data_IF_539743761088
#
_entry.id   IF_539743761088
#
_cell.length_a   1.000
_cell.length_b   1.000
_cell.length_c   1.000
_cell.angle_alpha   90.00
_cell.angle_beta   90.00
_cell.angle_gamma   90.00
#
_symmetry.space_group_name_H-M   'P 1'
#
loop_
_entity.id
_entity.type
_entity.pdbx_description
1 polymer ?
#
# COMPACT_ATOMS: atom_id res chain seq x y z
N UNK A 1 -27.97 -29.57 -14.15
CA UNK A 1 -28.52 -28.57 -14.81
C UNK A 1 -30.31 -28.69 -15.80
N UNK A 2 -31.46 -28.17 -15.22
CA UNK A 2 -32.59 -28.50 -16.07
C UNK A 2 -32.39 -28.15 -17.48
N UNK A 3 -33.08 -28.11 -18.56
CA UNK A 3 -33.27 -27.48 -19.57
C UNK A 3 -33.30 -26.27 -19.82
N UNK A 4 -34.64 -25.66 -18.53
CA UNK A 4 -34.74 -23.94 -18.22
C UNK A 4 -33.61 -23.38 -17.84
N UNK A 5 -32.57 -23.78 -17.31
CA UNK A 5 -31.66 -23.12 -16.79
C UNK A 5 -30.83 -22.92 -18.23
N UNK A 6 -30.47 -24.22 -18.73
CA UNK A 6 -29.79 -24.05 -20.27
C UNK A 6 -30.40 -22.60 -21.10
N UNK A 7 -31.40 -22.48 -21.39
CA UNK A 7 -31.92 -21.58 -21.87
C UNK A 7 -32.00 -20.56 -21.47
N UNK A 8 -32.10 -20.37 -20.11
CA UNK A 8 -32.04 -19.21 -19.44
C UNK A 8 -30.03 -18.56 -19.39
N UNK A 9 -29.45 -19.35 -19.56
CA UNK A 9 -27.40 -19.45 -19.55
C UNK A 9 -27.13 -18.58 -20.95
N UNK A 10 -28.19 -19.27 -21.90
CA UNK A 10 -28.00 -19.08 -23.48
C UNK A 10 -28.35 -17.88 -23.61
N UNK A 11 -29.89 -17.19 -23.84
CA UNK A 11 -30.54 -16.30 -24.03
C UNK A 11 -29.37 -14.96 -23.02
N UNK A 12 -28.71 -15.51 -21.83
CA UNK A 12 -27.95 -14.50 -21.01
C UNK A 12 -26.30 -14.08 -21.82
N UNK A 13 -26.23 -15.33 -21.86
CA UNK A 13 -24.83 -15.18 -23.26
C UNK A 13 -25.08 -14.53 -24.53
N UNK A 14 -25.99 -14.89 -24.81
CA UNK A 14 -26.62 -14.05 -26.58
C UNK A 14 -26.85 -12.58 -25.88
N UNK A 15 -27.58 -12.03 -24.92
CA UNK A 15 -27.74 -10.44 -24.51
C UNK A 15 -26.48 -9.79 -24.28
N UNK A 16 -25.51 -10.51 -24.07
CA UNK A 16 -24.47 -9.78 -23.42
C UNK A 16 -23.19 -9.07 -24.95
N UNK A 17 -22.72 -7.85 -24.22
CA UNK A 17 -22.26 -7.26 -25.77
C UNK A 17 -20.72 -8.14 -25.63
N UNK A 18 -20.19 -7.39 -26.72
CA UNK A 18 -19.00 -8.12 -26.38
C UNK A 18 -17.73 -6.98 -26.64
N UNK A 19 -16.26 -7.05 -25.95
CA UNK A 19 -15.53 -6.06 -25.86
C UNK A 19 -15.68 -5.29 -27.15
N UNK A 20 -16.23 -5.13 -28.11
CA UNK A 20 -15.68 -4.39 -29.18
C UNK A 20 -17.35 -3.43 -29.31
N UNK A 21 -18.46 -4.46 -29.17
CA UNK A 21 -19.65 -3.40 -29.05
C UNK A 21 -20.35 -2.82 -27.76
N UNK A 22 -19.03 -3.53 -26.56
CA UNK A 22 -19.40 -2.53 -24.76
C UNK A 22 -18.40 -1.00 -25.73
N UNK A 23 -17.07 -1.54 -26.09
CA UNK A 23 -15.96 -0.38 -26.58
C UNK A 23 -16.98 0.94 -27.03
N UNK A 24 -17.59 0.35 -28.48
CA UNK A 24 -18.68 1.66 -29.21
C UNK A 24 -19.70 1.86 -28.67
N UNK A 25 -20.30 1.08 -27.76
CA UNK A 25 -21.75 2.01 -27.12
C UNK A 25 -21.00 2.99 -25.82
N UNK A 26 -19.64 2.65 -24.96
CA UNK A 26 -19.42 4.05 -24.06
C UNK A 26 -18.20 4.94 -24.80
N UNK A 27 -18.04 4.61 -26.41
CA UNK A 27 -17.33 6.06 -27.14
C UNK A 27 -15.85 5.58 -26.61
N UNK A 28 -15.27 4.24 -26.81
CA UNK A 28 -14.14 4.45 -26.26
C UNK A 28 -12.95 2.93 -26.97
N UNK A 29 -11.61 3.15 -27.24
CA UNK A 29 -11.60 2.10 -27.72
C UNK A 29 -11.22 0.68 -26.95
N UNK A 30 -11.21 -0.58 -27.55
CA UNK A 30 -11.32 -2.26 -26.86
C UNK A 30 -10.17 -2.11 -25.90
N UNK A 31 -9.13 -1.32 -26.42
CA UNK A 31 -7.94 -1.34 -25.57
C UNK A 31 -8.48 -0.44 -24.30
N UNK A 32 -9.19 0.97 -24.28
CA UNK A 32 -9.24 1.60 -22.93
C UNK A 32 -10.19 0.75 -22.44
N UNK A 33 -11.08 0.50 -22.73
CA UNK A 33 -12.03 -0.83 -21.84
C UNK A 33 -11.69 -2.43 -21.33
N UNK A 34 -10.26 -2.79 -21.59
CA UNK A 34 -9.75 -3.37 -21.43
C UNK A 34 -9.00 -2.55 -20.04
N UNK A 35 -8.28 -1.55 -20.45
CA UNK A 35 -7.99 -0.94 -19.51
C UNK A 35 -8.29 -0.56 -18.28
N UNK A 36 -9.68 -0.01 -17.97
CA UNK A 36 -10.84 0.31 -17.21
C UNK A 36 -10.92 -0.80 -16.48
N UNK A 37 -11.03 -2.07 -17.19
CA UNK A 37 -11.56 -3.54 -16.51
C UNK A 37 -10.14 -4.09 -15.77
N UNK A 38 -8.64 -4.03 -15.99
CA UNK A 38 -7.66 -4.06 -15.46
C UNK A 38 -7.41 -3.06 -14.37
N UNK A 39 -8.34 -1.61 -14.33
CA UNK A 39 -7.79 -0.82 -13.27
C UNK A 39 -9.07 -1.04 -12.25
N UNK A 40 -9.86 -1.72 -12.19
CA UNK A 40 -11.01 -2.15 -11.83
C UNK A 40 -12.27 -0.95 -11.65
N UNK A 41 -12.16 -0.37 -12.78
CA UNK A 41 -13.28 1.10 -13.10
C UNK A 41 -14.47 0.18 -13.59
N UNK A 42 -14.31 -1.24 -14.58
CA UNK A 42 -15.41 -1.59 -15.04
C UNK A 42 -15.54 -2.88 -15.09
N UNK A 43 -16.62 -3.67 -14.87
CA UNK A 43 -16.28 -4.96 -14.12
C UNK A 43 -17.17 -5.96 -15.13
N UNK A 44 -16.54 -6.78 -15.59
CA UNK A 44 -17.57 -7.37 -16.77
C UNK A 44 -18.32 -8.87 -15.94
N UNK A 45 -19.52 -9.04 -16.25
CA UNK A 45 -20.46 -10.25 -16.13
C UNK A 45 -19.87 -11.10 -16.27
N UNK A 46 -18.64 -11.74 -17.21
CA UNK A 46 -18.36 -12.86 -17.09
C UNK A 46 -17.32 -12.89 -18.38
N UNK A 47 -16.03 -13.99 -18.45
CA UNK A 47 -15.21 -14.01 -19.42
C UNK A 47 -15.65 -15.14 -20.10
N UNK A 48 -15.55 -15.59 -21.33
CA UNK A 48 -15.75 -16.70 -22.45
C UNK A 48 -14.44 -16.29 -23.46
N UNK A 49 -13.59 -17.41 -23.36
CA UNK A 49 -12.81 -17.75 -24.46
C UNK A 49 -11.66 -16.66 -24.37
N UNK A 50 -11.74 -16.54 -23.34
CA UNK A 50 -10.45 -15.61 -22.45
C UNK A 50 -10.72 -13.75 -22.68
N UNK A 51 -12.19 -13.70 -23.45
CA UNK A 51 -12.66 -11.83 -23.77
C UNK A 51 -13.73 -11.93 -22.70
N UNK A 52 -13.51 -10.56 -22.06
CA UNK A 52 -14.63 -10.19 -21.24
C UNK A 52 -16.05 -9.38 -22.18
N UNK A 53 -17.29 -10.40 -21.14
CA UNK A 53 -18.15 -10.04 -22.20
C UNK A 53 -18.96 -9.02 -20.66
N UNK A 54 -19.70 -8.23 -20.89
CA UNK A 54 -20.73 -7.38 -20.26
C UNK A 54 -22.45 -7.31 -20.59
N UNK A 55 -22.92 -6.85 -19.70
CA UNK A 55 -24.29 -6.59 -20.16
C UNK A 55 -24.51 -5.05 -20.16
N UNK A 56 -25.59 -5.22 -20.04
CA UNK A 56 -26.61 -3.70 -20.42
C UNK A 56 -26.43 -2.87 -19.20
N UNK A 57 -26.93 -4.02 -17.80
CA UNK A 57 -27.14 -3.13 -16.51
C UNK A 57 -25.78 -2.78 -16.34
N UNK A 58 -24.40 -3.70 -16.29
CA UNK A 58 -23.37 -3.20 -15.81
C UNK A 58 -22.71 -1.89 -16.76
N UNK A 59 -23.23 -1.90 -17.57
CA UNK A 59 -22.40 -0.43 -18.75
C UNK A 59 -23.63 0.45 -18.59
N UNK A 60 -24.83 0.51 -18.15
CA UNK A 60 -25.64 1.50 -17.58
C UNK A 60 -24.88 1.72 -16.12
N UNK A 61 -25.09 0.78 -15.48
CA UNK A 61 -24.80 1.99 -14.06
C UNK A 61 -23.51 2.36 -14.04
N UNK A 62 -22.49 1.50 -14.68
CA UNK A 62 -21.31 2.39 -14.98
C UNK A 62 -21.52 3.68 -15.29
N UNK A 63 -21.88 4.01 -16.62
CA UNK A 63 -22.06 5.26 -17.11
C UNK A 63 -23.15 6.07 -15.72
N UNK A 64 -24.30 4.88 -14.76
CA UNK A 64 -24.79 6.29 -14.08
C UNK A 64 -23.88 6.92 -13.18
N UNK A 65 -22.82 6.08 -12.48
CA UNK A 65 -21.74 6.17 -11.64
C UNK A 65 -20.78 7.29 -11.94
N UNK A 66 -20.33 7.25 -13.59
CA UNK A 66 -19.34 8.08 -13.75
C UNK A 66 -20.31 9.79 -13.88
N UNK A 67 -21.72 9.96 -14.28
CA UNK A 67 -22.72 10.45 -14.34
C UNK A 67 -22.93 11.34 -12.82
N UNK A 68 -23.06 10.83 -12.05
CA UNK A 68 -23.30 11.23 -10.80
C UNK A 68 -21.98 11.63 -9.98
N UNK A 69 -21.06 12.11 -10.79
CA UNK A 69 -19.82 12.55 -10.45
C UNK A 69 -20.23 14.14 -11.26
N UNK A 70 -21.16 14.59 -11.68
CA UNK A 70 -21.45 15.88 -12.46
C UNK A 70 -21.41 17.05 -11.85
N UNK A 71 -20.86 17.40 -12.00
CA UNK A 71 -20.77 18.65 -11.23
C UNK A 71 -20.94 20.55 -11.45
N UNK A 72 -22.94 20.97 -11.45
CA UNK A 72 -23.14 21.66 -11.63
C UNK A 72 -22.32 23.26 -11.39
N UNK A 73 -21.04 23.57 -12.00
CA UNK A 73 -20.68 24.65 -11.87
C UNK A 73 -20.36 25.33 -12.89
N UNK A 74 -21.53 26.48 -13.18
CA UNK A 74 -20.84 26.78 -14.87
C UNK A 74 -20.22 27.57 -14.66
N UNK A 75 -19.12 28.31 -13.93
CA UNK A 75 -17.85 29.21 -14.10
C UNK A 75 -16.37 27.79 -14.88
N UNK A 76 -16.94 26.94 -14.91
CA UNK A 76 -15.30 25.63 -15.47
C UNK A 76 -15.89 25.51 -16.81
N UNK A 77 -14.09 26.02 -17.20
CA UNK A 77 -14.14 25.84 -18.81
C UNK A 77 -13.97 24.51 -18.97
N UNK A 78 -14.80 23.52 -19.18
CA UNK A 78 -15.47 22.31 -19.16
C UNK A 78 -14.26 21.66 -21.06
N UNK A 79 -13.58 21.11 -20.86
CA UNK A 79 -12.93 20.09 -22.05
C UNK A 79 -13.06 18.48 -22.78
N UNK A 80 -13.27 18.14 -23.84
CA UNK A 80 -13.65 17.22 -23.97
C UNK A 80 -12.52 15.92 -23.44
N UNK A 81 -13.13 15.40 -22.74
CA UNK A 81 -11.90 13.89 -22.09
C UNK A 81 -10.87 13.57 -22.98
N UNK A 82 -11.37 13.21 -24.24
CA UNK A 82 -10.43 12.69 -25.35
C UNK A 82 -9.01 13.81 -25.43
N UNK A 83 -9.52 15.07 -25.64
CA UNK A 83 -8.88 16.20 -25.89
C UNK A 83 -7.81 16.22 -24.36
N UNK A 84 -8.41 15.95 -23.58
CA UNK A 84 -7.98 16.60 -22.16
C UNK A 84 -6.82 15.52 -22.01
N UNK A 85 -7.46 13.74 -22.15
CA UNK A 85 -6.16 12.59 -21.68
C UNK A 85 -4.90 13.07 -23.43
N UNK A 86 -5.43 13.76 -24.70
CA UNK A 86 -4.36 14.03 -25.13
C UNK A 86 -2.77 14.66 -24.70
N UNK A 87 -4.07 16.38 -24.33
CA UNK A 87 -2.83 17.21 -23.67
C UNK A 87 -2.21 17.38 -22.63
N UNK A 88 -2.84 16.14 -21.65
CA UNK A 88 -1.89 15.65 -20.31
C UNK A 88 -1.41 14.29 -20.81
N UNK A 89 -1.33 13.78 -21.61
CA UNK A 89 -0.19 12.63 -21.89
C UNK A 89 -1.13 10.94 -20.88
N UNK A 90 -2.35 11.10 -20.58
CA UNK A 90 -2.72 10.19 -19.67
C UNK A 90 -3.81 9.36 -20.31
N UNK A 91 -4.12 8.07 -20.24
CA UNK A 91 -5.25 6.66 -20.93
C UNK A 91 -6.38 7.62 -20.37
N UNK A 92 -7.28 7.09 -20.83
CA UNK A 92 -9.14 7.11 -20.61
C UNK A 92 -9.07 6.62 -19.74
N UNK A 93 -8.80 5.42 -19.24
CA UNK A 93 -8.63 4.61 -17.97
C UNK A 93 -8.16 5.41 -16.69
N UNK A 94 -7.26 6.08 -16.71
CA UNK A 94 -6.41 7.14 -15.96
C UNK A 94 -7.63 8.64 -15.94
N UNK A 95 -8.02 8.80 -16.57
CA UNK A 95 -8.76 9.76 -16.56
C UNK A 95 -10.47 9.90 -15.78
N UNK A 96 -10.70 8.37 -16.18
CA UNK A 96 -12.11 8.19 -15.37
C UNK A 96 -11.49 7.36 -14.04
N UNK A 97 -10.53 7.21 -13.73
CA UNK A 97 -10.05 6.89 -12.53
C UNK A 97 -10.22 7.99 -11.77
N UNK A 98 -9.55 8.88 -12.20
CA UNK A 98 -9.73 10.64 -12.09
C UNK A 98 -11.28 11.44 -11.64
N UNK A 99 -12.27 10.95 -12.41
CA UNK A 99 -13.42 10.96 -12.20
C UNK A 99 -14.13 10.70 -10.98
N UNK A 100 -14.06 8.91 -10.95
CA UNK A 100 -14.38 8.30 -10.17
C UNK A 100 -13.82 7.84 -8.45
N UNK A 101 -12.63 7.87 -8.90
CA UNK A 101 -11.75 7.52 -7.39
C UNK A 101 -11.29 8.77 -7.34
N UNK A 102 -10.97 9.90 -7.37
CA UNK A 102 -9.86 10.39 -6.79
C UNK A 102 -10.74 12.12 -6.93
N UNK A 103 -11.58 11.65 -7.66
CA UNK A 103 -12.16 13.30 -7.81
C UNK A 103 -11.90 14.23 -8.42
N UNK A 104 -10.98 14.38 -8.84
CA UNK A 104 -9.64 15.14 -9.33
C UNK A 104 -10.33 15.96 -10.26
N UNK A 105 -11.00 14.88 -11.21
CA UNK A 105 -11.59 15.43 -12.94
C UNK A 105 -13.44 15.34 -12.26
N UNK A 106 -13.90 16.57 -12.28
CA UNK A 106 -15.01 16.83 -12.60
C UNK A 106 -15.85 16.81 -14.02
N UNK A 107 -16.98 16.32 -14.26
CA UNK A 107 -17.31 16.42 -14.98
C UNK A 107 -18.44 17.52 -15.08
N UNK A 108 -18.37 18.22 -16.41
CA UNK A 108 -18.95 19.36 -15.95
C UNK A 108 -20.30 19.56 -17.56
N UNK A 109 -20.05 18.84 -18.33
CA UNK A 109 -21.29 18.88 -19.03
C UNK A 109 -21.50 17.26 -19.81
N UNK A 110 -22.34 16.66 -20.30
CA UNK A 110 -22.44 15.25 -20.94
C UNK A 110 -23.50 15.81 -22.21
N UNK A 111 -23.32 15.44 -23.37
CA UNK A 111 -23.65 15.23 -24.30
C UNK A 111 -24.74 14.05 -24.48
N UNK A 112 -25.92 14.03 -24.15
CA UNK A 112 -26.32 12.19 -23.83
C UNK A 112 -27.07 12.26 -25.59
N UNK A 113 -26.75 13.11 -26.50
CA UNK A 113 -26.69 12.68 -28.01
C UNK A 113 -25.61 11.50 -28.20
N UNK A 114 -24.38 11.64 -27.30
CA UNK A 114 -23.29 10.70 -28.17
C UNK A 114 -23.01 9.30 -27.30
N UNK A 115 -22.41 8.75 -27.56
CA UNK A 115 -21.63 7.93 -26.58
C UNK A 115 -20.72 8.77 -25.55
N UNK A 116 -20.92 7.74 -24.44
CA UNK A 116 -20.12 8.61 -23.01
C UNK A 116 -19.20 9.66 -23.10
N UNK A 117 -18.33 8.77 -23.43
CA UNK A 117 -16.64 9.20 -23.65
C UNK A 117 -16.32 10.50 -24.44
N UNK A 118 -17.16 9.82 -26.06
CA UNK A 118 -17.65 10.76 -27.19
C UNK A 118 -18.06 12.17 -26.47
N UNK A 119 -19.09 12.49 -25.83
CA UNK A 119 -19.90 13.43 -25.32
C UNK A 119 -19.66 14.19 -23.51
N UNK A 120 -18.43 13.50 -23.35
CA UNK A 120 -17.93 13.93 -21.97
C UNK A 120 -17.15 14.99 -21.88
N UNK A 121 -17.70 16.02 -21.33
CA UNK A 121 -16.58 17.51 -20.79
C UNK A 121 -16.34 16.98 -19.46
N UNK A 122 -15.32 17.47 -19.07
CA UNK A 122 -14.37 17.51 -17.92
C UNK A 122 -13.64 18.57 -17.33
N UNK A 123 -13.44 18.83 -16.82
CA UNK A 123 -12.43 19.67 -15.95
C UNK A 123 -12.07 19.39 -14.85
N UNK A 124 -10.61 20.14 -14.38
CA UNK A 124 -9.88 20.03 -13.07
C UNK A 124 -10.69 20.68 -12.03
N UNK A 125 -11.25 19.55 -11.20
CA UNK A 125 -12.16 20.45 -9.77
C UNK A 125 -11.08 21.80 -9.51
N UNK A 126 -12.29 22.75 -9.26
CA UNK A 126 -11.41 23.86 -9.03
C UNK A 126 -11.35 23.32 -7.18
N UNK A 127 -10.11 24.24 -6.87
CA UNK A 127 -9.10 23.65 -5.34
C UNK A 127 -10.77 24.24 -3.97
N UNK A 128 -12.06 24.77 -4.42
CA UNK A 128 -12.80 25.11 -3.59
C UNK A 128 -14.30 23.91 -3.64
N UNK A 129 -13.85 23.58 -5.04
CA UNK A 129 -14.90 22.18 -4.69
C UNK A 129 -14.54 20.79 -4.97
N UNK A 130 -13.27 20.96 -4.93
CA UNK A 130 -12.73 19.71 -3.90
C UNK A 130 -13.30 19.76 -2.46
N UNK A 131 -14.59 19.16 -2.58
CA UNK A 131 -15.33 19.06 -1.62
C UNK A 131 -14.21 18.03 -0.52
N UNK A 132 -14.18 18.60 0.68
CA UNK A 132 -13.27 18.16 1.70
C UNK A 132 -13.80 16.66 1.84
N UNK A 133 -12.96 15.73 1.01
CA UNK A 133 -13.15 14.89 1.55
C UNK A 133 -12.48 14.82 2.55
N UNK A 134 -13.24 14.08 3.99
CA UNK A 134 -13.09 14.75 4.76
C UNK A 134 -11.47 15.20 5.56
N UNK A 135 -11.08 16.19 5.75
CA UNK A 135 -9.48 16.33 5.66
C UNK A 135 -9.11 15.72 6.60
N UNK A 136 -8.87 14.26 6.91
CA UNK A 136 -8.41 14.17 8.12
C UNK A 136 -7.10 14.53 8.02
N UNK A 137 -7.24 15.80 9.21
CA UNK A 137 -5.95 15.65 10.33
C UNK A 137 -5.61 14.38 10.72
N UNK A 138 -5.93 12.84 9.57
CA UNK A 138 -4.51 12.03 9.60
C UNK A 138 -3.46 13.22 8.64
N UNK A 139 -2.93 14.21 9.33
CA UNK A 139 -1.66 13.85 10.05
C UNK A 139 -1.08 13.29 9.34
N UNK A 140 0.02 13.84 8.99
CA UNK A 140 1.00 13.32 8.37
C UNK A 140 2.08 12.14 9.13
N UNK A 141 1.71 11.69 10.48
CA UNK A 141 1.81 10.68 11.32
C UNK A 141 1.84 9.33 10.65
N UNK A 142 0.81 9.13 9.04
CA UNK A 142 1.17 7.37 8.72
C UNK A 142 1.07 7.85 7.24
N UNK A 143 1.96 8.91 7.07
CA UNK A 143 2.68 8.88 5.52
C UNK A 143 4.25 8.04 6.28
N UNK A 144 4.57 7.40 5.32
CA UNK A 144 5.81 6.77 5.04
C UNK A 144 6.79 7.52 4.13
N UNK A 145 8.16 7.60 3.60
CA UNK A 145 8.85 7.32 3.00
C UNK A 145 8.95 6.59 1.91
N UNK A 146 9.16 7.00 0.16
CA UNK A 146 9.46 6.04 -0.71
C UNK A 146 10.72 5.04 0.20
N UNK A 147 11.98 5.53 0.44
CA UNK A 147 12.73 4.32 0.79
C UNK A 147 12.27 3.50 2.15
N UNK A 148 11.65 3.86 3.27
CA UNK A 148 11.05 3.26 4.04
C UNK A 148 9.68 2.22 3.60
N UNK A 149 8.80 2.31 2.61
CA UNK A 149 8.14 1.90 2.04
C UNK A 149 8.73 0.55 1.11
N UNK A 150 10.02 0.74 0.16
CA UNK A 150 10.82 -0.08 -0.49
C UNK A 150 11.52 -0.90 0.30
N UNK A 151 12.27 -0.62 1.76
CA UNK A 151 12.30 -1.89 2.65
C UNK A 151 11.43 -2.03 3.49
N UNK A 152 10.06 -1.77 3.43
CA UNK A 152 8.98 -2.91 3.99
C UNK A 152 8.87 -3.44 2.75
N UNK A 153 8.43 -3.33 1.59
CA UNK A 153 8.06 -4.39 0.79
C UNK A 153 9.24 -5.14 0.41
N UNK A 154 10.55 -5.17 0.71
CA UNK A 154 12.13 -5.35 0.53
C UNK A 154 11.90 -5.76 -1.08
N UNK A 155 11.90 -4.08 -1.48
CA UNK A 155 11.87 -3.52 -2.84
C UNK A 155 12.82 -2.55 -3.18
N UNK A 156 12.75 -2.05 -4.63
CA UNK A 156 13.69 -1.00 -5.00
C UNK A 156 12.69 0.39 -4.96
N UNK A 157 13.59 1.12 -5.00
CA UNK A 157 13.09 2.75 -5.00
C UNK A 157 11.60 2.96 -6.10
N UNK A 158 12.20 2.54 -7.44
CA UNK A 158 11.64 2.37 -8.45
C UNK A 158 10.35 1.29 -8.26
N UNK A 159 10.91 0.12 -8.07
CA UNK A 159 9.11 -0.88 -7.51
C UNK A 159 8.18 0.39 -6.79
N UNK A 160 8.52 0.63 -5.76
CA UNK A 160 7.62 1.40 -5.25
C UNK A 160 6.86 2.23 -6.11
N UNK A 161 7.77 3.50 -7.12
CA UNK A 161 7.22 4.09 -7.70
C UNK A 161 6.22 3.35 -8.77
N UNK A 162 6.46 2.21 -9.94
CA UNK A 162 5.55 1.68 -10.46
C UNK A 162 4.28 0.65 -9.65
N UNK A 163 4.62 0.44 -8.62
CA UNK A 163 3.15 0.28 -7.52
C UNK A 163 2.36 1.85 -7.27
N UNK A 164 2.98 2.68 -7.64
CA UNK A 164 1.87 3.99 -7.01
C UNK A 164 1.15 4.14 -8.33
N UNK A 165 2.24 4.59 -9.48
CA UNK A 165 1.82 4.60 -10.78
C UNK A 165 0.71 3.68 -11.20
N UNK A 166 1.03 2.10 -10.81
CA UNK A 166 0.06 1.37 -10.99
C UNK A 166 -1.49 1.30 -10.36
N UNK A 167 -1.40 2.32 -9.12
CA UNK A 167 -2.03 2.48 -8.30
C UNK A 167 -2.83 1.45 -7.33
N UNK A 168 -1.70 0.97 -7.09
CA UNK A 168 -1.56 -0.39 -6.07
C UNK A 168 -1.47 0.26 -4.85
N UNK A 169 -0.46 1.23 -4.45
CA UNK A 169 -0.40 1.58 -3.19
C UNK A 169 -0.72 3.63 -3.44
N UNK A 170 -1.12 4.07 -2.37
CA UNK A 170 -1.44 5.49 -2.56
C UNK A 170 -0.50 6.28 -2.17
N UNK A 171 -0.24 7.84 -2.79
CA UNK A 171 0.56 8.73 -1.74
C UNK A 171 -0.34 9.73 -1.24
N UNK A 172 0.40 10.16 -0.49
CA UNK A 172 -0.23 11.73 0.15
C UNK A 172 0.35 13.19 0.55
N UNK A 173 0.58 13.86 0.34
CA UNK A 173 1.33 14.52 0.36
C UNK A 173 1.46 15.11 1.99
N UNK A 174 3.32 15.54 2.63
CA UNK A 174 3.32 15.85 3.38
C UNK A 174 3.13 17.22 3.57
N UNK A 175 3.59 18.15 5.11
CA UNK A 175 3.42 19.21 5.51
C UNK A 175 4.26 20.31 4.64
N UNK A 176 5.25 19.87 3.87
CA UNK A 176 6.29 20.07 2.72
C UNK A 176 5.91 20.76 1.36
N UNK A 177 4.39 19.41 1.12
CA UNK A 177 4.24 19.42 -0.05
C UNK A 177 4.84 18.00 -0.91
N UNK A 178 5.22 17.38 -0.25
CA UNK A 178 6.11 16.27 -0.88
C UNK A 178 5.61 15.28 -0.81
N UNK A 179 4.81 14.48 -1.55
CA UNK A 179 4.84 13.14 -1.63
C UNK A 179 5.40 11.71 -0.93
N UNK A 180 4.37 11.55 -0.24
CA UNK A 180 4.82 10.50 0.90
C UNK A 180 4.06 9.21 0.74
N UNK A 181 4.73 7.69 0.83
CA UNK A 181 3.50 6.71 0.96
C UNK A 181 2.49 6.70 1.63
N UNK A 182 1.07 6.82 1.35
CA UNK A 182 0.14 6.50 2.72
C UNK A 182 0.44 4.91 3.36
N UNK A 183 0.27 4.43 4.83
CA UNK A 183 0.83 3.66 5.36
C UNK A 183 -0.35 2.37 5.49
N UNK A 184 -1.76 3.13 5.46
CA UNK A 184 -2.84 1.95 5.49
C UNK A 184 -2.71 1.61 4.03
N UNK A 185 -2.59 2.28 2.83
CA UNK A 185 -3.09 1.45 1.66
C UNK A 185 -1.50 0.35 1.02
N UNK A 186 -0.50 0.55 2.11
CA UNK A 186 0.72 -0.18 2.01
C UNK A 186 0.12 -1.53 2.97
N UNK A 187 -0.24 -1.14 3.99
CA UNK A 187 -0.96 -1.91 4.58
C UNK A 187 -2.23 -3.15 4.32
N UNK A 188 -3.12 -2.45 3.33
CA UNK A 188 -4.07 -3.20 2.50
C UNK A 188 -3.08 -3.79 1.81
N UNK A 189 -2.28 -3.48 0.76
CA UNK A 189 -1.14 -4.20 -0.26
C UNK A 189 -0.49 -5.19 0.19
N UNK A 190 0.09 -4.94 1.79
CA UNK A 190 1.01 -6.37 2.44
C UNK A 190 -0.29 -7.41 2.61
N UNK A 191 -1.40 -7.27 3.09
CA UNK A 191 -2.52 -8.13 3.66
C UNK A 191 -2.72 -8.91 1.71
N UNK A 192 -2.72 -8.31 0.84
CA UNK A 192 -3.65 -9.04 -0.60
C UNK A 192 -2.43 -9.07 -1.25
N UNK A 193 -1.34 -8.93 -1.09
CA UNK A 193 -0.50 -9.46 -1.91
C UNK A 193 0.72 -9.79 -1.16
N UNK A 194 1.80 -10.58 -2.01
CA UNK A 194 3.18 -11.79 -1.21
C UNK A 194 3.96 -11.43 -2.38
N UNK A 195 5.69 -11.62 -1.83
CA UNK A 195 6.65 -11.59 -2.79
C UNK A 195 6.29 -12.97 -3.59
N UNK A 196 6.57 -13.40 -4.52
CA UNK A 196 6.55 -14.46 -5.40
C UNK A 196 7.67 -15.93 -4.72
N UNK A 197 8.81 -14.86 -4.56
CA UNK A 197 9.89 -15.60 -3.58
C UNK A 197 9.54 -16.34 -2.25
N UNK A 198 8.43 -16.19 -2.04
CA UNK A 198 8.00 -16.42 -0.48
C UNK A 198 7.12 -17.54 -0.42
N UNK A 199 6.67 -18.13 -1.63
CA UNK A 199 6.14 -19.30 -1.36
C UNK A 199 7.44 -20.33 -2.21
N UNK A 200 8.84 -20.17 -2.17
CA UNK A 200 9.34 -21.16 -2.27
C UNK A 200 9.79 -22.42 -1.21
N UNK A 201 9.51 -21.77 0.09
CA UNK A 201 9.53 -23.19 0.90
C UNK A 201 7.70 -23.90 0.82
N UNK A 202 7.05 -23.64 0.29
CA UNK A 202 6.09 -24.61 -0.01
C UNK A 202 5.88 -24.60 -1.23
N UNK A 203 6.53 -24.37 -1.95
CA UNK A 203 7.28 -25.53 -3.17
C UNK A 203 8.69 -25.98 -3.63
N UNK A 204 9.15 -26.10 -2.27
CA UNK A 204 10.29 -27.02 -2.15
C UNK A 204 11.02 -26.90 -2.81
N UNK A 205 11.79 -25.45 -3.64
CA UNK A 205 12.32 -24.75 -4.61
C UNK A 205 12.99 -24.03 -3.90
N UNK A 206 14.10 -23.34 -5.32
CA UNK A 206 15.19 -22.07 -4.48
C UNK A 206 13.93 -20.77 -4.65
N UNK A 207 14.22 -19.43 -3.76
CA UNK A 207 13.55 -18.58 -3.83
C UNK A 207 13.12 -18.00 -5.60
N UNK A 208 14.52 -17.87 -5.95
CA UNK A 208 14.79 -17.41 -7.44
C UNK A 208 13.76 -18.03 -8.74
N UNK A 209 13.42 -19.25 -8.63
CA UNK A 209 12.78 -20.39 -9.17
C UNK A 209 11.10 -20.24 -8.70
N UNK A 210 10.59 -19.64 -7.57
CA UNK A 210 9.40 -19.80 -7.09
C UNK A 210 8.24 -19.29 -8.17
N UNK A 211 8.37 -18.22 -8.75
CA UNK A 211 7.76 -17.39 -9.74
C UNK A 211 7.55 -18.31 -10.83
N UNK A 212 8.63 -18.81 -11.56
CA UNK A 212 8.51 -19.71 -12.49
C UNK A 212 7.49 -20.45 -12.60
N UNK A 213 8.14 -21.87 -11.15
CA UNK A 213 6.83 -22.61 -10.94
C UNK A 213 5.26 -22.20 -10.90
N UNK A 214 5.07 -21.15 -10.44
CA UNK A 214 3.96 -20.01 -10.13
C UNK A 214 3.21 -19.87 -11.81
N UNK A 215 4.19 -19.21 -12.57
CA UNK A 215 3.85 -19.79 -13.87
C UNK A 215 3.14 -20.20 -14.63
N UNK A 216 3.82 -21.48 -14.02
CA UNK A 216 3.52 -22.82 -15.03
C UNK A 216 1.99 -23.42 -14.60
N UNK A 217 1.82 -22.45 -13.28
CA UNK A 217 0.41 -22.91 -12.69
C UNK A 217 -0.23 -21.66 -13.20
N UNK A 218 -0.32 -21.03 -14.02
CA UNK A 218 -1.31 -19.46 -14.40
C UNK A 218 -1.28 -18.69 -13.76
N UNK A 219 -0.18 -18.48 -12.45
CA UNK A 219 -0.11 -17.06 -11.63
C UNK A 219 0.59 -16.20 -12.13
N UNK A 220 0.24 -15.00 -12.25
CA UNK A 220 0.45 -14.29 -13.05
C UNK A 220 1.29 -12.76 -11.63
N UNK A 221 2.12 -12.47 -11.67
CA UNK A 221 2.83 -11.35 -11.18
C UNK A 221 2.19 -9.89 -11.56
N UNK A 222 1.49 -8.94 -10.40
CA UNK A 222 1.09 -7.70 -10.06
C UNK A 222 1.84 -6.75 -11.09
N UNK A 223 3.00 -6.87 -10.70
CA UNK A 223 3.92 -6.32 -11.33
C UNK A 223 5.13 -6.43 -12.15
N UNK A 224 4.28 -6.90 -13.69
CA UNK A 224 5.43 -7.54 -14.35
C UNK A 224 6.42 -6.51 -15.86
N UNK A 225 6.57 -5.78 -14.78
CA UNK A 225 7.50 -4.90 -15.59
C UNK A 225 8.69 -4.53 -15.58
N UNK A 226 9.64 -4.29 -16.58
CA UNK A 226 11.33 -4.65 -16.12
C UNK A 226 12.07 -4.23 -15.16
N UNK A 227 11.69 -3.18 -14.68
CA UNK A 227 12.05 -2.65 -13.53
C UNK A 227 11.75 -2.96 -12.02
N UNK A 228 10.35 -3.90 -12.15
CA UNK A 228 9.99 -3.65 -10.43
C UNK A 228 10.95 -4.42 -9.52
N UNK A 229 11.85 -4.82 -9.94
CA UNK A 229 12.50 -6.01 -9.11
C UNK A 229 11.78 -6.91 -8.22
N UNK A 230 11.84 -7.25 -7.19
CA UNK A 230 10.53 -8.19 -6.77
C UNK A 230 9.44 -8.35 -7.52
N UNK A 231 8.59 -9.37 -7.67
CA UNK A 231 7.88 -9.49 -8.08
C UNK A 231 6.28 -10.17 -6.48
N UNK A 232 5.47 -9.35 -6.85
CA UNK A 232 4.33 -9.64 -6.33
C UNK A 232 3.38 -10.37 -7.18
N UNK A 233 2.59 -11.19 -6.63
CA UNK A 233 1.56 -12.14 -6.31
C UNK A 233 0.22 -11.64 -5.80
N UNK A 234 -1.30 -11.98 -6.18
CA UNK A 234 -1.96 -11.72 -5.31
C UNK A 234 -2.21 -13.52 -4.45
N UNK A 235 -2.72 -13.32 -3.11
CA UNK A 235 -2.71 -14.60 -2.67
C UNK A 235 -3.82 -15.01 -3.16
N UNK A 236 -5.28 -14.94 -2.95
CA UNK A 236 -5.93 -15.37 -3.39
C UNK A 236 -6.21 -16.09 -4.52
N UNK A 237 -5.73 -15.43 -6.00
CA UNK A 237 -5.34 -16.24 -6.67
C UNK A 237 -4.46 -16.57 -6.81
N UNK A 238 -3.03 -17.04 -6.32
CA UNK A 238 -2.04 -18.05 -5.85
C UNK A 238 -2.76 -19.75 -5.55
N UNK A 239 -4.20 -18.88 -4.24
CA UNK A 239 -4.80 -20.05 -3.55
C UNK A 239 -5.82 -20.95 -4.79
N UNK A 240 -6.36 -19.61 -5.26
CA UNK A 240 -7.61 -20.31 -6.45
C UNK A 240 -6.92 -21.58 -7.06
N UNK A 241 -5.14 -20.67 -7.76
CA UNK A 241 -5.03 -21.30 -9.28
C UNK A 241 -3.96 -22.65 -8.27
N UNK A 242 -3.80 -22.42 -7.39
CA UNK A 242 -2.51 -23.49 -7.33
C UNK A 242 -3.00 -24.39 -5.81
N UNK A 243 -4.10 -24.15 -4.69
CA UNK A 243 -4.31 -24.66 -3.91
C UNK A 243 -2.99 -24.43 -2.66
N UNK A 244 -2.75 -23.17 -2.61
CA UNK A 244 -1.24 -23.34 -1.85
C UNK A 244 -1.85 -22.08 -0.97
N UNK A 245 -1.71 -22.28 0.34
CA UNK A 245 -2.05 -21.61 1.22
C UNK A 245 -0.96 -20.45 1.49
N UNK A 246 -1.15 -19.42 1.74
CA UNK A 246 -1.26 -18.04 1.79
C UNK A 246 0.47 -18.14 2.31
N UNK A 247 1.90 -17.82 2.31
CA UNK A 247 2.75 -17.95 2.75
C UNK A 247 2.67 -16.79 4.35
N UNK A 248 2.59 -18.02 5.38
CA UNK A 248 3.05 -17.11 6.69
C UNK A 248 4.27 -16.37 6.48
N UNK A 249 3.87 -15.14 6.17
CA UNK A 249 5.00 -14.31 6.43
C UNK A 249 5.61 -14.10 7.48
N UNK A 250 6.80 -14.32 8.17
CA UNK A 250 7.53 -15.25 8.98
C UNK A 250 7.84 -14.14 9.84
N UNK A 251 6.84 -12.87 9.88
CA UNK A 251 6.27 -12.60 11.60
C UNK A 251 6.04 -14.11 12.29
N UNK A 252 7.43 -14.89 13.34
CA UNK A 252 6.55 -15.57 13.81
C UNK A 252 5.43 -15.17 14.77
N UNK A 253 4.19 -15.94 14.82
CA UNK A 253 2.89 -15.68 15.78
C UNK A 253 3.43 -14.68 16.86
N UNK A 254 4.25 -15.19 17.61
CA UNK A 254 4.90 -14.42 18.53
C UNK A 254 5.47 -13.07 18.62
N UNK A 255 5.91 -12.36 17.21
CA UNK A 255 6.34 -11.28 16.92
C UNK A 255 4.57 -9.74 16.41
N UNK A 256 3.96 -11.15 16.08
CA UNK A 256 2.58 -10.07 15.72
C UNK A 256 2.09 -10.17 17.68
N UNK A 257 2.11 -11.12 18.36
CA UNK A 257 1.40 -10.93 19.79
C UNK A 257 2.31 -10.02 20.12
N UNK A 258 3.23 -9.66 20.53
CA UNK A 258 4.28 -8.68 20.64
C UNK A 258 3.49 -7.25 20.52
N UNK A 259 3.43 -7.30 19.15
CA UNK A 259 3.36 -6.22 18.82
C UNK A 259 1.52 -5.54 19.01
N UNK A 260 0.64 -6.35 18.95
CA UNK A 260 -0.04 -5.96 19.70
C UNK A 260 -0.13 -5.86 20.59
N UNK A 261 -0.01 -6.29 22.06
CA UNK A 261 0.21 -6.35 22.88
C UNK A 261 0.49 -4.92 23.29
N UNK A 262 2.22 -4.35 22.82
CA UNK A 262 2.47 -3.24 22.68
C UNK A 262 2.00 -1.65 22.29
N UNK A 263 1.07 -2.18 20.88
CA UNK A 263 0.29 -0.96 20.38
C UNK A 263 -0.80 -0.70 21.64
N UNK A 264 -1.62 -1.98 22.36
CA UNK A 264 -2.25 -1.88 23.40
C UNK A 264 -1.67 -0.67 24.34
N UNK A 265 -0.32 -0.87 24.88
CA UNK A 265 0.09 -0.26 26.20
C UNK A 265 0.26 1.14 25.81
N UNK A 266 0.92 1.16 24.64
CA UNK A 266 1.27 2.74 23.86
C UNK A 266 0.29 3.57 23.90
N UNK A 267 -1.00 3.27 23.85
CA UNK A 267 -1.98 3.86 23.50
C UNK A 267 -2.62 4.03 24.99
N UNK A 268 -2.53 3.07 25.75
CA UNK A 268 -2.72 3.26 27.12
C UNK A 268 -1.73 3.92 28.07
N UNK A 269 -1.01 4.05 27.80
CA UNK A 269 0.46 5.15 28.21
C UNK A 269 0.14 6.72 27.29
N UNK A 270 -0.77 6.49 26.51
CA UNK A 270 -0.42 8.10 25.52
C UNK A 270 0.58 8.34 25.00
N UNK A 271 1.72 7.53 24.83
CA UNK A 271 3.06 7.43 24.16
C UNK A 271 2.79 7.81 22.55
N UNK A 272 2.69 8.72 22.03
CA UNK A 272 2.93 9.23 20.67
C UNK A 272 3.45 8.34 19.92
N UNK A 273 3.61 7.18 19.37
CA UNK A 273 4.16 6.12 18.98
C UNK A 273 3.91 5.12 18.11
N UNK A 274 4.23 4.42 16.98
CA UNK A 274 3.53 3.41 16.43
C UNK A 274 4.88 2.03 16.03
N UNK A 275 4.23 0.93 16.19
CA UNK A 275 4.70 -0.52 15.96
C UNK A 275 4.66 -0.70 14.31
N UNK A 276 5.98 -0.78 14.15
CA UNK A 276 6.31 -2.40 12.98
C UNK A 276 6.94 -3.68 13.21
N UNK A 277 6.53 -4.24 12.48
CA UNK A 277 7.55 -5.44 12.07
C UNK A 277 8.51 -5.07 11.36
N UNK A 278 9.66 -5.03 11.20
CA UNK A 278 11.01 -5.34 10.18
C UNK A 278 11.03 -6.52 10.07
N UNK A 279 11.66 -6.61 8.11
CA UNK A 279 12.33 -8.10 7.39
C UNK A 279 13.06 -8.39 8.22
N UNK A 280 14.03 -8.21 9.15
CA UNK A 280 14.77 -9.18 10.17
C UNK A 280 13.15 -8.69 11.04
N UNK A 281 13.71 -10.63 12.10
CA UNK A 281 12.93 -10.62 13.27
C UNK A 281 12.97 -9.57 14.20
N UNK A 282 12.37 -8.66 14.06
CA UNK A 282 12.45 -7.18 14.82
C UNK A 282 10.99 -6.38 14.66
N UNK A 283 10.83 -5.47 15.91
CA UNK A 283 9.98 -4.90 16.13
C UNK A 283 10.50 -3.63 16.32
N UNK A 284 9.77 -1.95 15.07
CA UNK A 284 10.78 -0.72 15.10
C UNK A 284 9.13 -0.16 15.90
N UNK A 285 9.71 0.14 16.83
CA UNK A 285 8.71 1.52 18.06
C UNK A 285 9.50 2.76 17.31
N UNK A 286 8.22 3.60 16.66
CA UNK A 286 9.26 5.05 16.51
C UNK A 286 8.28 6.39 16.32
N UNK A 287 8.13 6.98 17.29
CA UNK A 287 7.29 8.20 17.71
C UNK A 287 6.42 8.81 16.02
N UNK A 288 5.43 8.96 16.06
CA UNK A 288 4.63 9.82 15.68
C UNK A 288 4.77 10.44 14.63
N UNK A 289 5.70 11.57 15.64
CA UNK A 289 6.82 12.71 15.22
C UNK A 289 8.13 12.78 14.20
N UNK A 290 7.81 11.08 14.24
CA UNK A 290 9.79 11.04 13.76
C UNK A 290 11.08 11.09 14.23
N UNK A 291 10.51 11.61 15.25
CA UNK A 291 11.77 12.19 16.13
C UNK A 291 12.84 11.33 16.46
N UNK A 292 12.10 10.15 16.93
CA UNK A 292 13.08 9.27 17.46
C UNK A 292 12.19 7.61 17.45
N UNK A 293 13.34 6.81 17.91
CA UNK A 293 12.65 5.33 17.34
C UNK A 293 13.48 3.92 17.91
N UNK A 294 12.95 3.01 17.71
CA UNK A 294 14.00 2.24 18.73
C UNK A 294 13.57 0.69 17.95
N UNK A 295 14.82 -0.48 17.75
CA UNK A 295 14.07 -1.72 17.66
C UNK A 295 14.16 -2.49 18.63
N UNK A 296 13.31 -3.39 18.28
CA UNK A 296 13.44 -4.63 19.86
C UNK A 296 13.66 -5.51 18.74
N UNK A 297 15.15 -6.47 19.15
CA UNK A 297 15.54 -7.39 18.08
C UNK A 297 15.36 -8.49 18.96
N UNK A 298 15.43 -9.85 18.57
CA UNK A 298 15.53 -10.99 19.65
C UNK A 298 16.97 -11.48 19.40
N UNK A 299 18.15 -12.54 20.12
CA UNK A 299 18.78 -13.48 19.80
C UNK A 299 18.72 -14.48 19.38
N UNK A 300 18.81 -14.71 17.97
CA UNK A 300 18.59 -16.12 17.68
C UNK A 300 18.89 -17.27 19.04
N UNK A 301 20.24 -16.41 19.31
CA UNK A 301 21.31 -18.31 19.92
C UNK A 301 20.79 -17.87 21.61
N UNK A 302 20.93 -16.87 22.13
CA UNK A 302 20.35 -16.87 23.32
C UNK A 302 18.82 -17.04 23.86
N UNK A 303 18.31 -16.30 23.10
CA UNK A 303 16.52 -15.78 23.00
C UNK A 303 16.50 -14.65 23.94
N UNK A 304 17.90 -14.12 24.02
CA UNK A 304 17.55 -12.40 24.53
C UNK A 304 16.98 -11.66 23.87
N UNK A 305 15.81 -10.26 24.18
CA UNK A 305 15.66 -9.16 23.82
C UNK A 305 17.00 -8.04 24.33
N UNK A 306 17.20 -7.46 23.04
CA UNK A 306 17.57 -6.49 23.04
C UNK A 306 17.14 -4.88 21.99
N UNK A 307 16.75 -3.65 22.94
CA UNK A 307 16.25 -2.74 22.51
C UNK A 307 17.49 -1.92 21.58
N UNK A 308 17.72 -0.74 20.53
CA UNK A 308 18.65 -0.98 19.70
C UNK A 308 18.07 0.20 19.57
N UNK A 309 18.56 1.81 19.58
CA UNK A 309 18.98 3.04 19.03
C UNK A 309 19.76 3.45 18.40
N UNK A 310 19.35 3.85 17.43
CA UNK A 310 20.38 4.69 16.07
C UNK A 310 20.63 6.22 16.04
N UNK A 311 21.70 6.01 16.34
CA UNK A 311 22.36 7.65 16.01
C UNK A 311 23.35 7.87 15.10
N UNK A 312 23.19 7.65 13.93
CA UNK A 312 24.22 7.77 12.93
C UNK A 312 24.11 8.69 11.85
N UNK A 313 25.39 9.09 11.25
CA UNK A 313 25.17 10.12 9.79
C UNK A 313 24.40 9.29 8.93
N UNK A 314 24.48 8.52 8.47
CA UNK A 314 23.75 7.27 7.43
C UNK A 314 22.65 7.48 7.72
N UNK A 315 21.56 6.94 9.06
CA UNK A 315 20.43 6.45 9.35
C UNK A 315 19.77 7.32 9.66
N UNK A 316 19.98 8.48 10.51
CA UNK A 316 19.63 8.86 11.60
C UNK A 316 20.48 10.69 12.07
N UNK A 317 20.84 10.97 10.60
CA UNK A 317 21.86 12.17 10.55
C UNK A 317 21.21 13.85 11.36
N UNK A 318 19.60 13.68 11.75
CA UNK A 318 19.04 14.83 12.08
C UNK A 318 18.68 14.41 13.73
N UNK A 319 18.46 13.20 14.11
CA UNK A 319 18.62 12.88 15.41
C UNK A 319 20.08 13.09 16.50
N UNK A 320 21.08 12.70 15.62
CA UNK A 320 22.68 12.69 15.76
C UNK A 320 22.76 14.42 16.25
N UNK A 321 22.33 15.01 15.29
CA UNK A 321 22.59 16.18 15.17
C UNK A 321 21.98 17.07 16.54
N UNK A 322 20.45 16.71 16.55
CA UNK A 322 19.79 17.44 18.01
C UNK A 322 20.48 16.86 19.41
N UNK A 323 20.85 15.70 19.30
CA UNK A 323 21.99 15.17 20.24
C UNK A 323 23.13 16.06 20.79
N UNK A 324 23.96 15.82 19.41
CA UNK A 324 25.17 16.94 19.41
C UNK A 324 25.28 18.76 19.90
N UNK A 325 23.93 18.92 19.52
CA UNK A 325 23.72 20.43 19.85
C UNK A 325 23.05 20.37 20.88
N UNK A 326 22.43 19.76 21.69
CA UNK A 326 22.08 19.58 23.07
C UNK A 326 23.19 19.39 24.03
N UNK A 327 24.08 18.92 23.36
CA UNK A 327 25.66 18.47 24.57
C UNK A 327 25.26 17.65 25.78
N UNK A 328 24.57 16.60 24.87
CA UNK A 328 23.72 15.37 25.76
C UNK A 328 25.09 13.98 25.56
N UNK A 329 25.11 13.32 26.48
CA UNK A 329 25.99 11.82 25.97
C UNK A 329 25.25 10.98 26.33
N UNK A 330 26.09 10.21 25.61
CA UNK A 330 25.22 8.90 24.63
C UNK A 330 24.39 8.39 25.93
N UNK A 331 24.98 7.94 26.83
CA UNK A 331 24.66 7.25 27.88
C UNK A 331 23.63 8.10 28.85
N UNK A 332 23.43 9.22 28.81
CA UNK A 332 22.39 10.27 29.40
C UNK A 332 20.96 9.95 28.99
N UNK A 333 20.82 8.94 27.48
CA UNK A 333 19.50 8.82 26.72
C UNK A 333 18.55 7.68 27.35
N UNK A 334 19.83 6.74 27.39
CA UNK A 334 18.89 5.88 28.10
C UNK A 334 20.19 5.22 29.18
N UNK A 335 19.93 5.62 30.63
CA UNK A 335 20.77 5.11 31.44
C UNK A 335 20.88 3.31 31.74
N UNK A 336 22.01 3.14 31.81
CA UNK A 336 22.55 1.67 31.69
C UNK A 336 22.41 0.92 30.74
N UNK A 337 22.33 1.42 29.34
CA UNK A 337 22.40 1.01 28.16
C UNK A 337 24.05 1.19 27.36
N UNK A 338 24.60 0.38 27.26
CA UNK A 338 25.62 -0.04 26.32
C UNK A 338 25.43 0.79 25.26
N UNK A 339 26.52 1.36 24.87
CA UNK A 339 26.93 2.64 23.73
C UNK A 339 28.00 1.90 22.77
N UNK A 340 27.87 1.99 21.65
CA UNK A 340 28.76 1.71 20.51
C UNK A 340 29.02 2.53 19.80
N UNK A 341 30.32 3.03 19.13
CA UNK A 341 30.67 3.75 18.48
C UNK A 341 29.81 3.08 16.94
N UNK A 342 29.50 3.91 15.89
CA UNK A 342 28.89 3.36 14.75
C UNK A 342 30.01 3.65 13.46
N UNK A 343 30.16 2.30 12.71
CA UNK A 343 31.13 2.76 11.45
C UNK A 343 30.32 3.84 10.92
N UNK A 344 31.32 4.93 10.68
CA UNK A 344 30.16 6.02 9.36
C UNK A 344 30.25 7.00 10.54
N UNK A 345 30.22 7.36 11.68
CA UNK A 345 30.22 8.20 12.75
C UNK A 345 28.81 8.55 13.29
N UNK A 346 28.79 9.02 14.45
CA UNK A 346 27.54 8.81 15.49
C UNK A 346 27.61 7.87 16.47
N UNK A 347 26.92 7.26 17.27
CA UNK A 347 26.68 6.03 17.98
C UNK A 347 25.40 5.44 18.05
N UNK A 348 25.54 3.60 18.48
CA UNK A 348 24.28 2.79 18.52
C UNK A 348 24.17 2.77 20.14
N UNK A 349 23.08 3.30 20.85
CA UNK A 349 22.69 2.44 22.40
C UNK A 349 21.77 0.86 22.08
N UNK A 350 22.57 0.31 22.83
CA UNK A 350 21.93 -1.32 22.94
C UNK A 350 21.51 -1.42 24.39
N UNK A 351 20.20 -1.50 24.68
CA UNK A 351 19.88 -2.18 25.83
C UNK A 351 19.60 -3.90 26.06
N UNK A 352 20.43 -4.54 26.49
CA UNK A 352 20.21 -6.12 26.60
C UNK A 352 20.25 -6.06 28.33
N UNK A 353 18.72 -6.61 28.06
CA UNK A 353 18.46 -7.29 29.43
C UNK A 353 17.09 -7.75 29.66
N UNK A 354 16.76 -8.54 28.91
CA UNK A 354 15.38 -8.89 28.70
C UNK A 354 15.85 -10.66 28.45
N UNK A 355 15.95 -11.45 29.20
CA UNK A 355 16.13 -12.61 29.23
C UNK A 355 14.38 -13.29 29.38
N UNK A 356 14.35 -14.09 27.54
CA UNK A 356 12.89 -14.72 27.65
C UNK A 356 12.90 -15.57 28.83
N UNK A 357 11.91 -15.41 30.09
CA UNK A 357 11.64 -16.23 31.13
C UNK A 357 11.12 -17.44 30.22
N UNK A 358 11.22 -18.56 30.08
CA UNK A 358 10.57 -19.78 29.63
C UNK A 358 9.26 -20.38 30.22
N UNK A 359 8.82 -19.29 30.69
CA UNK A 359 7.23 -19.52 32.00
C UNK A 359 6.61 -18.35 31.47
N UNK A 360 6.56 -17.30 30.64
CA UNK A 360 5.82 -16.66 29.72
C UNK A 360 5.96 -15.07 30.70
N UNK A 361 6.54 -15.10 31.64
CA UNK A 361 6.89 -13.55 32.27
C UNK A 361 7.49 -12.56 31.34
N UNK A 362 7.97 -12.40 29.94
CA UNK A 362 8.78 -11.87 29.50
C UNK A 362 8.64 -10.70 28.28
N UNK A 363 6.77 -11.31 28.25
CA UNK A 363 5.84 -9.95 26.94
C UNK A 363 6.13 -8.67 28.04
N UNK A 364 5.42 -8.39 29.42
CA UNK A 364 5.11 -7.32 29.94
C UNK A 364 6.46 -6.47 30.21
N UNK A 365 7.72 -7.62 30.73
CA UNK A 365 8.97 -6.87 31.26
C UNK A 365 9.53 -6.31 30.20
N UNK A 366 9.24 -6.98 28.57
CA UNK A 366 9.66 -5.83 27.48
C UNK A 366 9.22 -5.36 27.32
N UNK A 367 7.30 -4.90 27.00
CA UNK A 367 6.73 -4.27 27.03
C UNK A 367 6.96 -2.95 27.78
N UNK A 368 6.88 -3.17 29.27
CA UNK A 368 7.31 -1.73 30.55
C UNK A 368 8.51 -0.96 29.91
N UNK A 369 9.84 -2.11 29.50
CA UNK A 369 10.70 -1.45 28.98
C UNK A 369 11.09 -0.67 27.76
N UNK A 370 10.17 -1.24 26.90
CA UNK A 370 9.96 -0.44 25.56
C UNK A 370 9.37 1.43 25.77
N UNK A 371 8.58 0.82 26.71
CA UNK A 371 7.68 1.95 26.85
C UNK A 371 8.42 3.37 27.84
N UNK A 372 9.13 2.44 28.67
CA UNK A 372 10.13 3.47 29.90
C UNK A 372 11.61 4.00 28.22
N UNK A 373 12.07 3.43 27.82
CA UNK A 373 12.68 3.60 26.76
C UNK A 373 12.12 4.70 25.88
N UNK A 374 11.53 4.72 25.26
CA UNK A 374 10.78 5.52 24.71
C UNK A 374 10.21 6.66 24.65
N UNK A 375 9.79 7.09 26.26
CA UNK A 375 9.81 8.00 27.38
C UNK A 375 11.16 9.10 27.69
N UNK A 376 12.36 8.10 27.94
CA UNK A 376 13.45 8.62 27.55
C UNK A 376 13.61 9.08 26.69
N UNK A 377 13.56 8.51 25.11
CA UNK A 377 14.25 9.22 23.78
C UNK A 377 12.54 9.69 23.48
N UNK A 378 11.79 10.43 24.22
CA UNK A 378 10.74 11.08 23.64
C UNK A 378 11.07 12.13 24.84
N UNK A 379 11.33 12.68 25.66
CA UNK A 379 11.81 13.35 26.46
C UNK A 379 12.90 14.71 25.86
N UNK A 380 14.08 13.77 25.49
CA UNK A 380 15.25 13.97 25.07
C UNK A 380 15.37 14.39 23.62
N UNK A 381 14.15 13.91 22.85
CA UNK A 381 14.11 14.69 21.10
C UNK A 381 12.83 14.75 20.37
#
# INVERSE_FOLDING_TARGET
MSEEQLAIVQTYIQEAFDPEDAANRLGCTPQDLKSMVARKLLQPAFCMTGRNHFTREELDAFVDEISSASLNDPSLDGTLIATFCGEAGISLAEATSRIIRDRSLVIVEHNSGLPLFDGLMVACAPDSTRRASVRPNAQVRDAITYAEAAARLGTKHEGIMGLVEASFIKTAKDSRNKDRICRESLDLFECRYVKAAAYAPILGCPPTTALKILRTKGVVPINDWKSAGQRFVDRDEVMRLTGLACPKVVASAEWQSIKVELDEHLVAQAVPATTRISSEPAIEVRATTGRWSLLIKRDQTRGQYSLISNFTHIRQRGRLRKVEEASIKPGEIWPGARVHDADGGGFVIVDDAIDADPRGLSANVLIGRVITRAYQLHQIL
#
